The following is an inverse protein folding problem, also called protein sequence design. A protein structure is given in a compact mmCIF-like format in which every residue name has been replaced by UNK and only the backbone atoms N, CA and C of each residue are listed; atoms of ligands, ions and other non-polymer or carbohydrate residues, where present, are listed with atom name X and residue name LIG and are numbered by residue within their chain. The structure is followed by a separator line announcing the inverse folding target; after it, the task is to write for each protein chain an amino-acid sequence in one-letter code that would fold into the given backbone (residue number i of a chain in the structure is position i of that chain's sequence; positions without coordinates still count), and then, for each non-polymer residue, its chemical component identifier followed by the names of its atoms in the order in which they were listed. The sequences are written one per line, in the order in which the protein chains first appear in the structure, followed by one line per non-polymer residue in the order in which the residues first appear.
data_IF_272545603174
#
_entry.id   IF_272545603174
#
_cell.length_a   1.000
_cell.length_b   1.000
_cell.length_c   1.000
_cell.angle_alpha   90.00
_cell.angle_beta   90.00
_cell.angle_gamma   90.00
#
_symmetry.space_group_name_H-M   'P 1'
#
loop_
_entity.id
_entity.type
_entity.pdbx_description
1 polymer ?
#
# COMPACT_ATOMS: atom_id res chain seq x y z
N UNK A 1 -44.97 -44.02 -6.80
CA UNK A 1 -43.46 -44.81 -6.28
C UNK A 1 -43.31 -45.44 -7.81
N UNK A 2 -41.66 -44.20 -8.26
CA UNK A 2 -40.58 -45.13 -9.19
C UNK A 2 -39.38 -44.07 -8.89
N UNK A 3 -38.53 -44.98 -8.44
CA UNK A 3 -37.15 -44.45 -8.35
C UNK A 3 -36.45 -43.87 -9.71
N UNK A 4 -35.80 -43.03 -10.10
CA UNK A 4 -34.44 -43.20 -10.53
C UNK A 4 -33.60 -42.04 -10.60
N UNK A 5 -32.64 -42.12 -10.37
CA UNK A 5 -31.04 -41.97 -9.57
C UNK A 5 -30.38 -41.57 -11.14
N UNK A 6 -30.31 -40.60 -11.54
CA UNK A 6 -28.60 -41.05 -12.33
C UNK A 6 -28.03 -39.48 -12.24
N UNK A 7 -26.84 -39.50 -11.43
CA UNK A 7 -25.95 -38.66 -11.22
C UNK A 7 -25.11 -38.57 -12.37
N UNK A 8 -24.97 -37.39 -13.40
CA UNK A 8 -24.28 -36.57 -14.67
C UNK A 8 -23.07 -36.44 -13.61
N UNK A 9 -22.13 -36.81 -13.94
CA UNK A 9 -20.66 -36.94 -13.64
C UNK A 9 -20.05 -35.16 -14.64
N UNK A 10 -20.37 -34.05 -14.22
CA UNK A 10 -19.77 -33.51 -15.29
C UNK A 10 -18.38 -33.46 -15.04
N UNK A 11 -17.94 -33.40 -16.37
CA UNK A 11 -16.36 -33.22 -16.67
C UNK A 11 -16.01 -31.74 -16.40
N UNK A 12 -15.22 -31.27 -15.25
CA UNK A 12 -14.89 -30.49 -15.09
C UNK A 12 -13.32 -30.02 -15.60
N UNK A 13 -13.56 -29.00 -16.95
CA UNK A 13 -12.56 -28.60 -17.61
C UNK A 13 -11.94 -27.98 -17.08
N UNK A 14 -10.82 -27.65 -16.32
CA UNK A 14 -9.82 -27.44 -15.48
C UNK A 14 -9.16 -26.79 -16.39
N UNK A 15 -9.53 -24.87 -16.77
CA UNK A 15 -8.62 -24.83 -17.55
C UNK A 15 -7.18 -23.80 -16.68
N UNK A 16 -6.09 -24.32 -17.15
CA UNK A 16 -5.05 -23.50 -16.98
C UNK A 16 -4.60 -22.53 -16.95
N UNK A 17 -5.53 -21.37 -16.55
CA UNK A 17 -4.93 -20.17 -16.26
C UNK A 17 -3.29 -19.95 -16.01
N UNK A 18 -2.57 -19.48 -16.56
CA UNK A 18 -0.89 -19.31 -15.88
C UNK A 18 -1.47 -18.07 -14.79
N UNK A 19 -1.11 -18.35 -13.49
CA UNK A 19 -1.33 -17.64 -12.63
C UNK A 19 0.27 -16.58 -13.40
N UNK A 20 -0.63 -15.49 -13.39
CA UNK A 20 0.35 -14.30 -13.54
C UNK A 20 1.26 -13.92 -11.97
N UNK A 21 2.20 -14.49 -11.69
CA UNK A 21 2.35 -14.53 -10.37
C UNK A 21 3.25 -13.02 -10.20
N UNK A 22 2.19 -11.81 -9.92
CA UNK A 22 2.63 -10.79 -9.29
C UNK A 22 3.60 -10.90 -8.04
N UNK A 23 4.53 -11.19 -8.68
CA UNK A 23 5.75 -11.19 -7.01
C UNK A 23 4.99 -10.12 -6.74
N UNK A 24 4.48 -10.21 -5.54
CA UNK A 24 4.57 -8.91 -4.59
C UNK A 24 6.15 -8.50 -4.19
N UNK A 25 6.80 -7.53 -4.76
CA UNK A 25 7.96 -7.25 -4.19
C UNK A 25 7.43 -6.57 -2.79
N UNK A 26 7.47 -7.16 -1.89
CA UNK A 26 7.66 -6.51 -0.53
C UNK A 26 8.88 -5.63 -0.91
N UNK A 27 8.64 -4.19 -0.32
CA UNK A 27 9.28 -3.17 -0.61
C UNK A 27 11.06 -3.91 0.19
N UNK A 28 12.03 -4.23 -0.67
CA UNK A 28 13.00 -4.67 -0.08
C UNK A 28 14.08 -3.50 -0.16
N UNK A 29 13.81 -3.05 1.30
CA UNK A 29 15.07 -2.04 2.15
C UNK A 29 14.67 -1.86 3.43
N UNK A 30 15.11 -2.25 4.19
CA UNK A 30 14.92 -2.16 5.64
C UNK A 30 15.52 -0.69 5.85
N UNK A 31 14.56 0.35 6.17
CA UNK A 31 14.77 1.20 6.89
C UNK A 31 15.44 1.57 8.14
N UNK A 32 16.86 2.42 7.41
CA UNK A 32 17.72 2.61 8.92
C UNK A 32 17.81 4.16 9.08
N UNK A 33 18.63 4.03 10.36
CA UNK A 33 18.78 5.93 10.82
C UNK A 33 19.66 6.12 10.56
N UNK A 34 20.08 6.25 9.34
CA UNK A 34 21.59 6.41 8.62
C UNK A 34 21.55 7.95 9.20
N UNK A 35 21.02 8.47 9.29
CA UNK A 35 20.67 10.03 9.35
C UNK A 35 21.24 10.34 11.10
N UNK A 36 20.54 9.62 11.69
CA UNK A 36 21.32 9.86 13.33
C UNK A 36 22.59 9.19 13.69
N UNK A 37 23.40 8.67 12.91
CA UNK A 37 24.35 7.87 13.52
C UNK A 37 24.64 6.82 13.73
N UNK A 38 25.36 6.27 14.64
CA UNK A 38 25.56 5.18 15.41
C UNK A 38 24.47 4.73 16.63
N UNK A 39 23.88 3.75 16.56
CA UNK A 39 23.13 3.66 17.95
C UNK A 39 24.17 3.23 18.94
N UNK A 40 23.89 4.27 20.09
CA UNK A 40 24.82 3.28 21.29
C UNK A 40 24.83 2.51 22.07
N UNK A 41 25.67 1.91 22.24
CA UNK A 41 26.19 0.72 22.98
C UNK A 41 26.16 0.63 24.36
N UNK A 42 24.78 0.24 25.33
CA UNK A 42 24.64 -0.10 26.48
C UNK A 42 25.86 -0.60 27.29
N UNK A 43 26.66 0.14 27.83
CA UNK A 43 28.09 -0.05 28.58
C UNK A 43 27.60 -1.10 30.05
N UNK A 44 28.81 -2.13 30.08
CA UNK A 44 28.36 -3.04 31.38
C UNK A 44 28.89 -2.08 32.98
N UNK A 45 27.73 -2.09 33.82
CA UNK A 45 27.75 -1.77 34.99
C UNK A 45 28.18 -2.73 35.96
N UNK A 46 29.13 -2.49 36.30
CA UNK A 46 29.81 -2.87 37.99
C UNK A 46 29.54 -2.40 39.29
N UNK A 47 28.83 -3.32 39.76
CA UNK A 47 28.07 -2.99 41.04
C UNK A 47 28.88 -3.45 42.38
N UNK A 48 29.73 -3.99 42.15
CA UNK A 48 30.55 -5.03 43.34
C UNK A 48 31.73 -4.27 44.21
N UNK A 49 31.25 -2.63 44.69
CA UNK A 49 31.83 -1.77 44.80
C UNK A 49 31.28 -0.50 45.16
N UNK A 50 31.52 0.21 46.17
CA UNK A 50 31.22 1.87 45.74
C UNK A 50 31.90 2.57 45.00
N UNK A 51 33.73 2.00 44.58
CA UNK A 51 34.15 2.97 44.20
C UNK A 51 33.98 2.30 42.30
N UNK A 52 33.54 1.32 42.05
CA UNK A 52 32.71 0.42 40.71
C UNK A 52 31.33 1.06 40.25
N UNK A 53 30.88 0.90 41.42
CA UNK A 53 29.59 1.55 41.21
C UNK A 53 29.03 3.11 40.94
N UNK A 54 30.39 4.14 41.58
CA UNK A 54 30.13 5.27 40.54
C UNK A 54 30.58 5.77 39.33
N UNK A 55 31.45 5.04 39.27
CA UNK A 55 31.96 4.58 38.12
C UNK A 55 31.07 4.41 37.13
N UNK A 56 30.26 3.11 37.36
CA UNK A 56 29.26 2.90 36.75
C UNK A 56 27.91 3.51 36.21
N UNK A 57 27.73 4.29 37.32
CA UNK A 57 26.43 5.73 37.47
C UNK A 57 26.77 6.93 36.47
N UNK A 58 27.90 7.19 36.21
CA UNK A 58 28.57 8.09 35.21
C UNK A 58 28.86 7.32 33.91
N UNK A 59 28.90 5.80 33.60
CA UNK A 59 28.95 5.40 32.45
C UNK A 59 27.06 6.10 32.33
N UNK A 60 26.22 5.31 33.11
CA UNK A 60 25.02 4.73 32.42
C UNK A 60 23.99 6.41 32.20
N UNK A 61 25.11 7.35 33.11
CA UNK A 61 24.48 8.76 32.56
C UNK A 61 25.08 9.49 31.26
N UNK A 62 25.71 8.84 31.22
CA UNK A 62 26.54 9.04 29.48
C UNK A 62 25.76 8.59 28.45
N UNK A 63 25.47 7.38 28.69
CA UNK A 63 24.55 6.49 27.87
C UNK A 63 23.25 6.86 27.55
N UNK A 64 22.15 7.36 28.88
CA UNK A 64 21.24 7.52 28.72
C UNK A 64 21.58 9.02 28.22
N UNK A 65 22.21 10.03 27.98
CA UNK A 65 21.94 10.91 27.56
C UNK A 65 22.02 10.76 25.82
N UNK A 66 22.89 9.70 25.34
CA UNK A 66 23.46 10.00 24.23
C UNK A 66 22.10 9.26 23.25
N UNK A 67 21.63 7.69 24.30
CA UNK A 67 20.69 7.44 23.99
C UNK A 67 19.17 7.71 23.69
N UNK A 68 18.92 8.64 24.69
CA UNK A 68 17.91 9.89 24.15
C UNK A 68 17.88 10.78 23.00
N UNK A 69 18.86 11.17 22.86
CA UNK A 69 19.49 11.71 21.74
C UNK A 69 19.27 11.22 20.67
N UNK A 70 20.11 10.18 20.11
CA UNK A 70 19.53 9.14 19.33
C UNK A 70 18.40 8.75 19.22
N UNK A 71 17.22 8.14 20.06
CA UNK A 71 16.05 8.08 19.95
C UNK A 71 15.44 9.39 19.32
N UNK A 72 15.44 10.76 19.85
CA UNK A 72 14.77 11.50 19.23
C UNK A 72 15.02 12.10 18.14
N UNK A 73 16.05 11.56 17.71
CA UNK A 73 16.43 11.80 16.31
C UNK A 73 15.51 10.66 15.17
N UNK A 74 16.10 9.07 15.39
CA UNK A 74 15.25 8.53 14.86
C UNK A 74 13.90 8.65 14.34
N UNK A 75 12.79 9.04 15.67
CA UNK A 75 11.40 9.34 15.76
C UNK A 75 11.50 10.12 14.89
N UNK A 76 12.10 11.58 15.10
CA UNK A 76 11.57 12.79 14.19
C UNK A 76 11.97 12.28 12.70
N UNK A 77 13.01 11.46 12.55
CA UNK A 77 13.13 11.02 10.64
C UNK A 77 12.17 9.98 10.36
N UNK A 78 11.68 9.02 11.35
CA UNK A 78 10.71 8.01 11.05
C UNK A 78 9.67 9.03 10.58
N UNK A 79 9.36 9.97 11.53
CA UNK A 79 7.88 10.52 11.50
C UNK A 79 7.89 11.15 10.14
N UNK A 80 8.94 12.26 9.77
CA UNK A 80 9.27 12.61 8.48
C UNK A 80 9.23 11.92 7.21
N UNK A 81 9.70 10.70 7.49
CA UNK A 81 9.45 9.89 5.84
C UNK A 81 8.01 9.16 6.12
N UNK A 82 7.57 9.06 7.10
CA UNK A 82 6.37 8.37 7.00
C UNK A 82 5.07 9.73 6.37
N UNK A 83 5.11 10.85 6.85
CA UNK A 83 4.55 11.90 6.82
C UNK A 83 5.19 12.15 5.46
N UNK A 84 5.81 12.06 4.28
CA UNK A 84 6.31 12.47 3.16
C UNK A 84 5.69 11.06 2.00
N UNK A 85 5.54 9.71 2.73
CA UNK A 85 5.26 8.58 2.26
C UNK A 85 3.69 8.63 2.12
N UNK A 86 3.09 8.97 2.75
CA UNK A 86 1.67 9.25 3.27
C UNK A 86 1.11 10.31 2.27
N UNK A 87 1.62 11.64 2.43
CA UNK A 87 1.82 12.54 1.43
C UNK A 87 1.78 12.32 -0.36
N UNK A 88 2.62 11.59 -0.54
CA UNK A 88 3.08 11.16 -1.87
C UNK A 88 1.96 9.68 -2.13
N UNK A 89 1.23 9.20 -1.65
CA UNK A 89 0.28 7.96 -1.53
C UNK A 89 -0.53 8.41 -1.89
N UNK A 90 -0.86 9.65 -1.03
CA UNK A 90 -2.40 10.37 -1.20
C UNK A 90 -2.27 11.18 -2.67
N UNK A 91 -1.32 12.06 -2.96
CA UNK A 91 -1.11 12.20 -4.67
C UNK A 91 -1.34 11.50 -5.59
N UNK A 92 -0.75 10.31 -5.52
CA UNK A 92 -1.17 9.53 -6.55
C UNK A 92 -2.58 8.46 -6.56
N UNK A 93 -2.52 8.25 -5.34
CA UNK A 93 -4.25 7.68 -5.36
C UNK A 93 -5.45 9.19 -5.63
N UNK A 94 -5.21 10.33 -5.42
CA UNK A 94 -6.08 11.46 -6.30
C UNK A 94 -5.92 11.36 -7.47
N UNK A 95 -4.72 11.57 -8.23
CA UNK A 95 -4.55 11.54 -9.61
C UNK A 95 -5.11 10.22 -10.42
N UNK A 96 -5.16 8.75 -10.17
CA UNK A 96 -5.75 7.92 -10.53
C UNK A 96 -7.45 8.02 -10.04
N UNK A 97 -7.61 8.89 -9.58
CA UNK A 97 -9.22 8.85 -9.02
C UNK A 97 -10.01 9.75 -10.13
N UNK A 98 -9.38 10.47 -10.08
CA UNK A 98 -9.36 12.28 -11.47
C UNK A 98 -9.35 11.39 -12.63
N UNK A 99 -8.50 10.53 -12.83
CA UNK A 99 -7.97 9.64 -14.14
C UNK A 99 -9.02 8.88 -14.77
N UNK A 100 -9.43 8.20 -13.97
CA UNK A 100 -10.43 6.97 -13.75
C UNK A 100 -11.89 8.21 -13.56
N UNK A 101 -12.43 8.81 -13.02
CA UNK A 101 -13.47 9.45 -13.23
C UNK A 101 -13.49 10.49 -14.42
N UNK A 102 -12.52 10.68 -14.92
CA UNK A 102 -12.41 11.21 -16.11
C UNK A 102 -13.16 10.62 -17.80
N UNK A 103 -12.19 9.05 -17.03
CA UNK A 103 -12.21 7.98 -18.12
C UNK A 103 -14.03 7.81 -18.17
N UNK A 104 -14.45 7.50 -16.96
CA UNK A 104 -15.82 7.26 -16.37
C UNK A 104 -16.93 8.22 -17.65
N UNK A 105 -16.47 9.44 -17.30
CA UNK A 105 -17.43 10.71 -17.65
C UNK A 105 -17.65 10.63 -19.29
N UNK A 106 -16.40 10.44 -20.13
CA UNK A 106 -16.13 9.96 -21.25
C UNK A 106 -16.68 9.27 -21.65
N UNK A 107 -16.68 8.13 -21.25
CA UNK A 107 -17.39 6.82 -21.85
C UNK A 107 -18.96 7.08 -22.07
N UNK A 108 -19.38 7.77 -20.63
CA UNK A 108 -20.59 7.49 -20.22
C UNK A 108 -21.71 8.47 -21.54
N UNK A 109 -20.39 10.18 -21.33
CA UNK A 109 -20.85 10.71 -22.64
C UNK A 109 -20.82 10.19 -24.33
N UNK A 110 -19.87 9.42 -24.28
CA UNK A 110 -20.16 9.11 -25.75
C UNK A 110 -21.11 7.92 -25.22
N UNK A 111 -22.03 7.14 -24.69
CA UNK A 111 -23.70 6.65 -24.80
C UNK A 111 -24.43 7.61 -24.88
N UNK A 112 -24.21 8.24 -24.47
CA UNK A 112 -25.51 9.42 -24.79
C UNK A 112 -25.38 10.02 -26.15
N UNK A 113 -24.04 10.20 -26.32
CA UNK A 113 -23.97 10.51 -27.91
C UNK A 113 -24.50 9.55 -28.95
N UNK A 114 -24.15 8.22 -28.73
CA UNK A 114 -24.22 7.04 -29.27
C UNK A 114 -26.20 6.81 -29.61
N UNK A 115 -26.53 7.00 -27.96
CA UNK A 115 -28.12 6.76 -28.42
C UNK A 115 -28.45 8.07 -28.63
N UNK A 116 -27.88 9.10 -28.97
CA UNK A 116 -28.67 10.29 -29.49
C UNK A 116 -28.71 10.15 -31.14
N UNK A 117 -27.55 9.18 -31.70
CA UNK A 117 -27.19 9.34 -32.76
C UNK A 117 -28.40 8.06 -33.79
N UNK A 118 -28.14 6.89 -32.67
CA UNK A 118 -29.02 6.03 -32.75
C UNK A 118 -30.66 6.24 -32.98
N UNK A 119 -31.53 7.03 -32.24
CA UNK A 119 -32.65 7.47 -32.05
C UNK A 119 -32.96 8.59 -33.38
N UNK A 120 -32.29 9.47 -34.51
CA UNK A 120 -31.78 10.29 -34.72
C UNK A 120 -32.30 9.21 -36.50
N UNK A 121 -31.57 8.93 -36.30
CA UNK A 121 -30.96 7.52 -37.38
C UNK A 121 -32.58 6.93 -37.63
N UNK A 122 -33.24 6.19 -36.73
CA UNK A 122 -34.46 5.66 -36.67
C UNK A 122 -35.46 6.10 -37.01
N UNK A 123 -35.14 7.79 -36.59
CA UNK A 123 -36.47 8.66 -37.05
C UNK A 123 -36.41 8.84 -38.56
N UNK A 124 -35.16 9.22 -38.97
CA UNK A 124 -34.68 8.79 -40.67
C UNK A 124 -35.26 8.00 -41.41
N UNK A 125 -35.01 7.02 -40.65
CA UNK A 125 -35.48 5.31 -41.64
C UNK A 125 -36.57 4.68 -41.22
N UNK A 126 -37.26 5.01 -40.06
CA UNK A 126 -38.07 4.09 -39.54
C UNK A 126 -39.20 5.04 -40.25
N UNK A 127 -39.46 6.24 -40.67
CA UNK A 127 -40.64 6.92 -41.83
C UNK A 127 -40.72 6.54 -42.98
N UNK A 128 -39.62 5.69 -43.76
CA UNK A 128 -39.64 5.04 -45.42
C UNK A 128 -40.72 3.43 -45.23
N UNK A 129 -41.41 3.29 -44.76
CA UNK A 129 -41.76 1.97 -44.31
C UNK A 129 -43.73 2.47 -43.80
N UNK A 130 -44.17 2.93 -45.50
CA UNK A 130 -45.29 2.89 -46.05
C UNK A 130 -45.56 3.31 -47.14
#
# INVERSE_FOLDING_TARGET
MRKGFLLVCGVAVLVAQPLVQNVAHAAATGWTAAACGAEPTMPSLDVSSVEHYNASVDKATTYEKAARAYNSCVAKTANKEETAISNEAREKIAHIHEGSAAVQKHIAANFTRMTAALKAGSAKFGGASH
#
